data_IF_860796034747
#
_entry.id   IF_860796034747
#
_cell.length_a   1.000
_cell.length_b   1.000
_cell.length_c   1.000
_cell.angle_alpha   90.00
_cell.angle_beta   90.00
_cell.angle_gamma   90.00
#
_symmetry.space_group_name_H-M   'P 1'
#
loop_
_entity.id
_entity.type
_entity.pdbx_description
1 polymer ?
#
# COMPACT_ATOMS: atom_id res chain seq x y z
N UNK A 1 11.65 -0.87 -14.42
CA UNK A 1 12.45 -1.09 -13.66
C UNK A 1 12.29 0.65 -13.03
N UNK A 2 12.15 1.57 -13.30
CA UNK A 2 12.17 2.81 -12.62
C UNK A 2 11.27 3.13 -11.98
N UNK A 3 9.83 3.00 -12.21
CA UNK A 3 8.36 2.51 -11.58
C UNK A 3 8.22 1.74 -10.58
N UNK A 4 9.25 0.66 -10.84
CA UNK A 4 8.95 -0.41 -9.42
C UNK A 4 10.15 -0.31 -8.59
N UNK A 5 11.03 0.56 -8.88
CA UNK A 5 11.56 1.05 -7.56
C UNK A 5 11.51 1.89 -7.06
N UNK A 6 10.46 2.94 -8.10
CA UNK A 6 9.88 3.65 -7.09
C UNK A 6 8.54 3.69 -6.15
N UNK A 7 8.33 2.19 -6.58
CA UNK A 7 7.32 1.80 -5.55
C UNK A 7 7.92 1.20 -4.18
N UNK A 8 9.08 0.50 -4.35
CA UNK A 8 10.18 -0.26 -2.97
C UNK A 8 10.45 0.89 -2.48
N UNK A 9 10.93 2.40 -2.98
CA UNK A 9 10.73 3.90 -2.10
C UNK A 9 9.49 3.98 -1.24
N UNK A 10 8.62 4.13 -1.95
CA UNK A 10 7.32 4.41 -1.50
C UNK A 10 6.71 3.40 0.04
N UNK A 11 7.32 1.80 -0.13
CA UNK A 11 7.19 1.21 0.14
C UNK A 11 7.94 1.12 1.89
N UNK A 12 8.92 1.48 1.06
CA UNK A 12 10.12 2.25 2.45
C UNK A 12 9.68 3.20 3.22
N UNK A 13 9.49 4.25 2.77
CA UNK A 13 8.97 5.29 3.23
C UNK A 13 7.20 5.59 4.15
N UNK A 14 6.59 4.86 3.52
CA UNK A 14 5.29 4.39 4.08
C UNK A 14 5.29 3.88 6.03
N UNK A 15 6.31 3.07 6.23
CA UNK A 15 6.21 2.92 7.43
C UNK A 15 6.15 3.96 8.33
N UNK A 16 6.96 4.91 8.39
CA UNK A 16 7.40 6.46 9.18
C UNK A 16 6.60 7.49 8.63
N UNK A 17 5.63 7.49 8.17
CA UNK A 17 4.49 8.59 7.83
C UNK A 17 3.82 8.75 8.72
N UNK A 18 4.08 9.79 9.28
CA UNK A 18 2.60 10.54 10.59
C UNK A 18 1.99 10.77 9.75
N UNK A 19 0.12 10.67 10.46
CA UNK A 19 -0.84 11.22 9.77
C UNK A 19 -0.51 12.87 9.64
N UNK A 20 -1.04 13.24 8.90
CA UNK A 20 -0.98 14.12 7.70
C UNK A 20 -1.88 14.58 6.81
N UNK A 21 -2.69 15.50 6.09
CA UNK A 21 -3.41 15.74 4.74
C UNK A 21 -2.99 15.89 3.81
N UNK A 22 -1.67 15.39 3.33
CA UNK A 22 -1.17 15.82 2.07
C UNK A 22 -0.63 14.41 1.58
N UNK A 23 0.20 13.69 2.63
CA UNK A 23 0.92 12.24 2.00
C UNK A 23 0.06 11.59 2.61
N UNK A 24 -0.06 9.83 1.96
CA UNK A 24 -0.27 8.77 2.56
C UNK A 24 -1.87 8.44 2.16
N UNK A 25 -2.45 6.79 2.38
CA UNK A 25 -3.44 6.51 2.51
C UNK A 25 -4.54 7.37 2.98
N UNK A 26 -5.19 8.02 2.48
CA UNK A 26 -6.05 9.16 3.11
C UNK A 26 -7.66 8.88 2.93
N UNK A 27 -7.94 7.88 3.51
CA UNK A 27 -9.49 7.57 3.50
C UNK A 27 -9.82 8.09 5.03
N UNK A 28 -11.67 8.87 4.94
CA UNK A 28 -11.50 9.53 6.18
C UNK A 28 -11.54 8.58 7.66
N UNK A 29 -11.96 7.41 7.68
CA UNK A 29 -11.19 6.77 8.73
C UNK A 29 -9.63 6.97 9.31
N UNK A 30 -8.80 7.12 7.98
CA UNK A 30 -7.08 7.15 8.53
C UNK A 30 -7.11 8.09 8.82
N UNK A 31 -7.76 9.35 8.46
CA UNK A 31 -7.22 10.86 9.47
C UNK A 31 -8.04 11.05 10.39
N UNK A 32 -8.97 10.35 10.86
CA UNK A 32 -10.00 10.61 12.29
C UNK A 32 -8.75 9.59 13.60
N UNK A 33 -8.27 8.73 12.77
CA UNK A 33 -7.53 7.43 13.78
C UNK A 33 -6.35 7.78 13.67
N UNK A 34 -5.16 7.70 14.25
CA UNK A 34 -4.18 7.89 14.35
C UNK A 34 -3.55 6.33 14.51
N UNK A 35 -4.14 5.58 14.89
CA UNK A 35 -4.42 3.75 14.81
C UNK A 35 -4.54 3.23 13.73
N UNK A 36 -5.75 3.78 13.19
CA UNK A 36 -5.84 2.93 11.96
C UNK A 36 -5.19 3.32 11.00
N UNK A 37 -4.29 5.10 10.83
CA UNK A 37 -3.74 5.53 10.22
C UNK A 37 -2.16 4.33 10.06
N UNK A 38 -1.22 4.34 11.53
CA UNK A 38 0.12 3.19 11.37
C UNK A 38 -0.48 2.25 11.67
N UNK A 39 -1.40 1.42 11.44
CA UNK A 39 -1.47 0.26 11.02
C UNK A 39 -1.81 -0.01 9.73
N UNK A 40 -2.70 0.82 8.65
CA UNK A 40 -2.83 0.66 7.18
C UNK A 40 -1.71 0.93 6.55
N UNK A 41 -0.81 1.63 6.98
CA UNK A 41 0.98 2.53 6.33
C UNK A 41 2.31 1.23 7.05
N UNK A 42 1.77 0.50 7.91
CA UNK A 42 2.55 -0.48 8.20
C UNK A 42 2.37 -1.54 7.27
N UNK A 43 0.96 -1.91 7.17
CA UNK A 43 0.92 -2.88 6.03
C UNK A 43 1.30 -2.30 4.60
N UNK A 44 0.71 -0.99 4.39
CA UNK A 44 0.56 -0.78 2.67
C UNK A 44 2.57 -0.75 2.45
N UNK A 45 3.23 -0.40 3.73
CA UNK A 45 5.17 -0.50 3.28
C UNK A 45 5.40 -1.80 3.27
N UNK A 46 4.69 -3.22 3.43
CA UNK A 46 5.33 -4.17 3.32
C UNK A 46 4.68 -4.35 1.85
N UNK A 47 3.03 -3.94 1.46
CA UNK A 47 2.74 -4.59 0.56
C UNK A 47 3.71 -4.05 -0.98
N UNK A 48 3.58 -2.68 -0.81
CA UNK A 48 4.65 -1.63 -1.90
C UNK A 48 5.94 -1.97 -2.16
N UNK A 49 6.33 -2.14 -1.06
CA UNK A 49 7.54 -2.85 -1.00
C UNK A 49 7.91 -4.07 -1.63
N UNK A 50 7.31 -5.00 -1.51
CA UNK A 50 6.87 -6.23 -2.22
C UNK A 50 6.21 -6.71 -3.42
N UNK A 51 5.23 -5.39 -3.59
CA UNK A 51 4.92 -5.45 -5.44
C UNK A 51 5.93 -4.63 -5.98
N UNK A 52 6.64 -3.52 -5.50
CA UNK A 52 7.62 -3.22 -6.46
C UNK A 52 8.63 -4.26 -6.74
N UNK A 53 9.24 -5.04 -5.98
CA UNK A 53 9.54 -6.15 -6.27
C UNK A 53 9.51 -6.54 -7.40
N UNK A 54 8.72 -7.32 -7.22
CA UNK A 54 7.89 -8.36 -8.16
C UNK A 54 7.67 -7.61 -9.60
N UNK A 55 7.09 -6.35 -9.52
CA UNK A 55 7.29 -5.43 -10.86
C UNK A 55 8.89 -5.43 -11.23
N UNK A 56 9.54 -5.36 -10.94
CA UNK A 56 11.05 -4.86 -10.93
C UNK A 56 11.32 -6.49 -11.75
N UNK A 57 11.25 -7.60 -10.89
CA UNK A 57 11.55 -8.96 -10.96
C UNK A 57 11.08 -9.14 -12.55
N UNK A 58 9.53 -8.96 -12.57
CA UNK A 58 8.76 -9.72 -13.66
C UNK A 58 9.58 -9.23 -14.97
N UNK A 59 9.74 -8.05 -15.12
CA UNK A 59 10.20 -7.34 -16.38
C UNK A 59 11.77 -7.70 -17.26
N UNK A 60 12.30 -8.30 -16.01
CA UNK A 60 13.79 -8.96 -16.14
C UNK A 60 13.54 -10.65 -16.64
N UNK A 61 12.27 -11.25 -15.98
CA UNK A 61 12.28 -12.75 -16.18
C UNK A 61 11.09 -13.33 -17.83
N UNK A 62 10.07 -12.21 -17.47
CA UNK A 62 9.03 -12.42 -18.30
C UNK A 62 8.94 -11.43 -19.50
N UNK A 63 7.90 -12.17 -20.44
CA UNK A 63 8.20 -11.06 -21.79
C UNK A 63 6.92 -9.98 -21.41
N UNK A 64 6.59 -9.07 -22.46
CA UNK A 64 5.95 -7.84 -22.44
C UNK A 64 4.25 -7.58 -22.21
N UNK A 65 3.82 -8.86 -22.43
CA UNK A 65 2.58 -9.62 -22.51
C UNK A 65 2.21 -9.85 -21.37
N UNK A 66 3.01 -10.47 -20.61
CA UNK A 66 2.85 -10.79 -19.51
C UNK A 66 3.21 -9.85 -18.57
N UNK A 67 4.05 -9.17 -18.51
CA UNK A 67 4.59 -7.89 -17.50
C UNK A 67 3.43 -6.79 -17.52
N UNK A 68 2.30 -6.60 -18.64
CA UNK A 68 1.60 -5.52 -18.32
C UNK A 68 0.38 -6.54 -17.47
N UNK A 69 -0.38 -7.55 -17.28
CA UNK A 69 -0.66 -8.08 -16.50
C UNK A 69 -0.25 -8.44 -15.30
N UNK A 70 0.71 -8.65 -14.93
CA UNK A 70 1.42 -9.04 -13.98
C UNK A 70 1.56 -7.28 -13.02
N UNK A 71 1.79 -6.42 -13.89
CA UNK A 71 1.64 -5.01 -13.62
C UNK A 71 0.54 -4.30 -12.96
N UNK A 72 -0.62 -4.52 -14.07
CA UNK A 72 -1.85 -4.51 -13.44
C UNK A 72 -2.50 -4.81 -12.10
N UNK A 73 -2.17 -6.08 -11.99
CA UNK A 73 -2.77 -6.82 -10.93
C UNK A 73 -2.05 -6.33 -9.76
N UNK A 74 0.00 -6.31 -9.81
CA UNK A 74 0.52 -5.62 -8.54
C UNK A 74 -0.04 -4.35 -8.29
N UNK A 75 -0.70 -3.47 -9.16
CA UNK A 75 -1.02 -2.09 -8.62
C UNK A 75 -2.51 -2.17 -8.17
N UNK A 76 -3.36 -3.49 -8.38
CA UNK A 76 -4.37 -3.75 -8.12
C UNK A 76 -4.41 -3.77 -6.55
N UNK A 77 -3.91 -4.78 -6.50
CA UNK A 77 -3.22 -5.33 -4.64
C UNK A 77 -2.72 -3.96 -3.87
N UNK A 78 -1.87 -3.54 -4.53
CA UNK A 78 -1.15 -2.76 -3.77
C UNK A 78 -1.91 -1.41 -3.35
N UNK A 79 -3.22 -0.72 -3.47
CA UNK A 79 -4.22 -0.27 -3.40
C UNK A 79 -5.52 -0.74 -2.87
N UNK A 80 -5.89 -1.94 -3.33
CA UNK A 80 -6.93 -2.69 -3.07
C UNK A 80 -6.96 -3.26 -1.36
N UNK A 81 -6.09 -3.67 -1.01
CA UNK A 81 -5.56 -4.43 0.06
C UNK A 81 -5.16 -3.22 1.32
N UNK A 82 -4.65 -1.89 1.10
CA UNK A 82 -4.51 -1.45 2.33
C UNK A 82 -5.61 -0.25 2.57
N UNK A 83 -6.19 -0.08 1.29
CA UNK A 83 -7.72 0.53 1.49
C UNK A 83 -8.86 -0.56 1.98
N UNK A 84 -8.75 -2.02 1.88
CA UNK A 84 -10.19 -2.80 2.14
C UNK A 84 -9.66 -2.81 3.81
N UNK A 85 -8.07 -2.97 4.02
CA UNK A 85 -7.18 -3.17 5.73
C UNK A 85 -7.81 -1.79 6.56
N UNK A 86 -7.72 -0.80 5.91
CA UNK A 86 -8.33 0.59 6.37
C UNK A 86 -9.46 0.63 7.05
N UNK A 87 -10.58 0.01 5.93
CA UNK A 87 -11.93 0.45 6.41
C UNK A 87 -12.51 -0.81 7.50
N UNK A 88 -11.60 -2.47 7.30
CA UNK A 88 -12.06 -3.39 8.51
C UNK A 88 -11.02 -2.79 9.66
N UNK A 89 -10.12 -2.48 9.79
CA UNK A 89 -9.47 -1.66 11.01
C UNK A 89 -10.50 -0.43 11.65
N UNK A 90 -10.79 0.53 10.69
CA UNK A 90 -11.46 1.18 11.31
C UNK A 90 -12.96 0.99 11.94
N UNK A 91 -13.53 -0.61 11.42
CA UNK A 91 -14.89 -0.76 11.85
C UNK A 91 -14.78 -1.53 12.57
N UNK A 92 -13.62 -2.17 13.11
CA UNK A 92 -13.13 -2.88 14.19
C UNK A 92 -12.75 -2.09 15.61
N UNK A 93 -11.94 -0.73 15.48
CA UNK A 93 -12.05 -0.21 16.72
C UNK A 93 -13.35 0.55 16.88
N UNK A 94 -14.36 1.10 15.91
CA UNK A 94 -15.41 1.35 16.53
C UNK A 94 -16.39 0.34 17.38
N UNK A 95 -16.41 -0.70 16.72
CA UNK A 95 -16.84 -2.27 17.74
C UNK A 95 -16.66 -2.01 19.01
N UNK A 96 -15.22 -1.40 19.07
CA UNK A 96 -14.61 -1.88 20.65
C UNK A 96 -14.85 -0.37 21.60
N UNK A 97 -15.48 0.37 21.12
CA UNK A 97 -15.80 2.07 21.94
C UNK A 97 -14.42 2.27 21.53
N UNK A 98 -13.39 2.44 20.93
CA UNK A 98 -12.00 2.88 20.74
C UNK A 98 -12.42 3.76 19.81
#
# INVERSE_FOLDING_TARGET
IAVGILFIGFGNYMNSVKPNYFIGLRTPWTLESPIVWKKTHRLGSKIWMVGGIIIVVSKLVFSEGVNAIIFGISIAIMVLVPLIYSYTEFKKLESKGE
#
